data_IF_574962604316
#
_entry.id   IF_574962604316
#
_cell.length_a   1.000
_cell.length_b   1.000
_cell.length_c   1.000
_cell.angle_alpha   90.00
_cell.angle_beta   90.00
_cell.angle_gamma   90.00
#
_symmetry.space_group_name_H-M   'P 1'
#
loop_
_entity.id
_entity.type
_entity.pdbx_description
1 polymer ?
#
# COMPACT_ATOMS: atom_id res chain seq x y z
N UNK A 1 8.69 7.85 25.62
CA UNK A 1 7.29 7.40 26.19
C UNK A 1 6.77 7.30 24.80
N UNK A 2 6.12 5.75 24.46
CA UNK A 2 4.97 5.66 23.40
C UNK A 2 3.82 5.92 24.07
N UNK A 3 3.56 6.91 23.15
CA UNK A 3 1.91 7.65 23.24
C UNK A 3 0.56 7.48 22.59
N UNK A 4 -0.30 7.43 23.44
CA UNK A 4 -1.06 6.34 22.61
C UNK A 4 -2.25 6.87 21.99
N UNK A 5 -2.59 7.83 20.99
CA UNK A 5 -3.45 8.39 20.33
C UNK A 5 -4.02 8.08 19.60
N UNK A 6 -4.77 8.50 18.86
CA UNK A 6 -6.09 8.43 17.74
C UNK A 6 -5.80 9.26 16.43
N UNK A 7 -5.35 10.60 16.18
CA UNK A 7 -4.60 11.33 15.03
C UNK A 7 -3.91 12.15 15.54
N UNK A 8 -2.96 12.82 14.52
CA UNK A 8 -1.47 13.84 14.79
C UNK A 8 -2.94 15.17 14.35
N UNK A 9 -3.17 16.31 14.90
CA UNK A 9 -3.08 17.45 13.91
C UNK A 9 -2.35 18.73 14.12
N UNK A 10 -2.11 19.25 12.55
CA UNK A 10 -0.86 19.89 12.22
C UNK A 10 -1.97 21.14 12.62
N UNK A 11 -1.09 22.18 13.63
CA UNK A 11 -1.56 23.66 14.48
C UNK A 11 -1.48 24.78 13.05
N UNK A 12 -2.65 25.29 12.90
CA UNK A 12 -3.18 26.45 11.85
C UNK A 12 -2.56 27.37 12.68
N UNK A 13 -2.33 28.57 11.43
CA UNK A 13 -2.77 29.95 12.55
C UNK A 13 -3.80 30.30 13.41
N UNK A 14 -3.16 30.98 14.26
CA UNK A 14 -4.19 31.70 15.04
C UNK A 14 -4.96 30.09 16.08
N UNK A 15 -4.75 28.91 15.51
CA UNK A 15 -5.38 27.77 17.00
C UNK A 15 -4.83 28.20 17.67
N UNK A 16 -5.40 27.62 19.06
CA UNK A 16 -5.06 27.26 20.65
C UNK A 16 -5.51 26.30 20.94
N UNK A 17 -4.83 25.63 21.93
CA UNK A 17 -4.91 24.44 22.90
C UNK A 17 -6.25 23.88 23.43
N UNK A 18 -7.58 25.46 23.50
CA UNK A 18 -8.83 25.17 24.00
C UNK A 18 -9.16 24.62 22.63
N UNK A 19 -9.32 25.59 21.42
CA UNK A 19 -10.16 25.18 20.16
C UNK A 19 -9.65 23.70 19.54
N UNK A 20 -8.29 23.74 19.42
CA UNK A 20 -8.41 22.19 19.37
C UNK A 20 -8.63 21.17 19.94
N UNK A 21 -8.81 20.94 21.72
CA UNK A 21 -9.45 20.46 22.06
C UNK A 21 -11.05 19.94 22.36
N UNK A 22 -11.63 20.93 21.87
CA UNK A 22 -13.20 21.75 21.71
C UNK A 22 -13.08 20.87 20.17
N UNK A 23 -12.51 20.94 19.14
CA UNK A 23 -12.61 20.66 17.58
C UNK A 23 -12.46 18.95 17.80
N UNK A 24 -12.01 18.23 18.62
CA UNK A 24 -11.51 17.06 18.74
C UNK A 24 -12.54 16.48 20.25
N UNK A 25 -13.58 16.82 20.25
CA UNK A 25 -13.89 16.63 22.04
C UNK A 25 -13.72 15.87 22.96
N UNK A 26 -11.83 16.60 22.74
CA UNK A 26 -11.62 15.94 24.26
C UNK A 26 -11.47 16.78 25.22
N UNK A 27 -10.65 16.78 26.29
CA UNK A 27 -10.42 17.54 27.53
C UNK A 27 -8.92 18.53 27.52
N UNK A 28 -8.62 19.29 27.73
CA UNK A 28 -7.65 20.23 27.81
C UNK A 28 -6.75 19.25 28.25
N UNK A 29 -6.32 18.30 29.67
CA UNK A 29 -5.93 17.80 30.36
C UNK A 29 -5.62 16.29 29.38
N UNK A 30 -6.73 16.01 28.93
CA UNK A 30 -6.17 14.97 27.61
C UNK A 30 -5.75 15.19 26.71
N UNK A 31 -5.86 16.60 26.01
CA UNK A 31 -4.35 16.89 24.98
C UNK A 31 -3.08 17.17 25.67
N UNK A 32 -2.82 17.77 26.88
CA UNK A 32 -1.81 18.22 27.37
C UNK A 32 -1.33 16.82 27.79
N UNK A 33 -2.03 16.09 28.56
CA UNK A 33 -1.59 14.63 29.05
C UNK A 33 -1.01 14.09 27.78
N UNK A 34 -1.19 13.85 26.35
CA UNK A 34 -1.17 13.67 25.37
C UNK A 34 0.24 13.78 24.74
N UNK A 35 0.70 15.38 25.01
CA UNK A 35 1.52 16.51 24.43
C UNK A 35 2.13 16.50 25.68
N UNK A 36 3.32 15.69 26.01
CA UNK A 36 4.05 16.28 27.92
C UNK A 36 4.80 17.86 27.65
N UNK A 37 5.03 17.98 26.19
CA UNK A 37 5.95 19.15 26.28
C UNK A 37 4.83 20.37 25.99
N UNK A 38 3.85 20.60 26.40
CA UNK A 38 2.50 21.54 26.64
C UNK A 38 2.79 22.15 28.05
N UNK A 39 3.56 21.08 28.60
CA UNK A 39 3.46 21.13 30.07
C UNK A 39 4.48 22.11 30.43
N UNK A 40 5.43 22.34 29.54
CA UNK A 40 6.67 23.01 29.41
C UNK A 40 6.99 24.54 30.18
N UNK A 41 7.56 25.31 31.02
CA UNK A 41 7.39 26.87 30.75
C UNK A 41 7.80 27.29 29.94
N UNK A 42 6.65 28.30 29.24
CA UNK A 42 7.09 28.77 28.05
C UNK A 42 6.80 28.32 26.79
N UNK A 43 5.92 27.19 26.81
CA UNK A 43 5.73 26.15 25.36
C UNK A 43 4.18 27.54 25.06
N UNK A 44 5.02 27.56 23.04
CA UNK A 44 3.80 28.32 22.74
C UNK A 44 3.21 27.77 21.58
N UNK A 45 1.90 27.54 21.12
CA UNK A 45 1.31 26.84 20.33
C UNK A 45 1.58 27.15 18.87
N UNK A 46 2.73 26.73 17.87
CA UNK A 46 2.89 27.39 16.76
C UNK A 46 2.64 26.70 15.44
N UNK A 47 2.27 27.62 14.63
CA UNK A 47 1.42 27.15 13.11
C UNK A 47 2.68 26.23 12.62
N UNK A 48 2.56 24.85 11.98
CA UNK A 48 3.22 24.08 11.63
C UNK A 48 3.01 22.40 12.28
N UNK A 49 3.21 23.02 14.11
CA UNK A 49 3.66 22.04 14.86
C UNK A 49 2.48 21.08 14.85
N UNK A 50 3.06 19.89 15.60
CA UNK A 50 2.30 18.33 15.35
C UNK A 50 2.03 18.12 16.73
N UNK A 51 0.66 17.94 16.90
CA UNK A 51 -0.06 17.85 18.32
C UNK A 51 -0.80 16.21 17.74
N UNK A 52 -0.63 15.65 19.07
CA UNK A 52 -0.95 13.91 19.07
C UNK A 52 -2.56 14.09 19.84
N UNK A 53 -3.73 13.74 19.41
CA UNK A 53 -5.16 13.82 19.42
C UNK A 53 -5.07 12.56 20.36
N UNK A 54 -5.86 12.20 21.67
CA UNK A 54 -6.06 10.95 22.84
C UNK A 54 -7.06 10.38 21.91
N UNK A 55 -7.66 9.32 22.03
CA UNK A 55 -8.52 8.95 22.28
C UNK A 55 -9.77 9.69 23.44
N UNK A 56 -11.29 10.30 23.44
CA UNK A 56 -11.94 10.66 24.77
C UNK A 56 -12.20 9.94 25.32
N UNK A 57 -11.13 9.88 26.25
CA UNK A 57 -11.79 9.12 27.96
C UNK A 57 -13.34 9.21 28.23
N UNK A 58 -14.47 9.02 27.88
CA UNK A 58 -15.36 9.35 28.32
C UNK A 58 -15.73 9.98 29.83
N UNK A 59 -16.06 10.90 30.20
CA UNK A 59 -16.37 11.02 31.28
C UNK A 59 -17.32 12.43 31.19
N UNK A 60 -18.51 12.41 31.12
CA UNK A 60 -19.27 13.35 30.72
C UNK A 60 -19.58 14.21 32.01
N UNK A 61 -20.01 15.77 30.87
CA UNK A 61 -20.20 16.20 32.08
C UNK A 61 -21.84 16.28 32.53
N UNK A 62 -22.06 16.45 34.19
CA UNK A 62 -23.31 16.10 34.53
C UNK A 62 -24.06 17.26 34.10
N UNK A 63 -25.26 16.51 33.75
CA UNK A 63 -26.95 17.53 33.84
C UNK A 63 -27.37 16.76 33.92
N UNK A 64 -28.64 16.30 35.32
CA UNK A 64 -29.39 15.79 36.19
C UNK A 64 -30.69 15.82 35.05
N UNK A 65 -31.54 14.99 35.16
CA UNK A 65 -32.66 14.99 36.40
C UNK A 65 -33.46 13.82 35.25
N UNK A 66 -34.03 13.07 36.21
CA UNK A 66 -35.50 12.33 36.33
C UNK A 66 -36.01 11.68 35.40
N UNK A 67 -36.18 10.18 36.29
CA UNK A 67 -37.56 9.23 35.38
C UNK A 67 -38.28 9.59 34.49
N UNK A 68 -38.54 8.05 33.98
CA UNK A 68 -39.89 7.25 34.31
C UNK A 68 -39.84 6.04 33.82
N UNK A 69 -39.85 5.18 34.22
CA UNK A 69 -40.16 3.83 33.63
C UNK A 69 -40.80 3.21 32.67
N UNK A 70 -40.02 1.94 32.47
CA UNK A 70 -40.96 0.60 31.81
C UNK A 70 -41.38 0.26 30.39
N UNK A 71 -40.48 -0.44 29.98
CA UNK A 71 -41.66 -1.73 29.25
C UNK A 71 -40.71 -2.31 28.40
N UNK A 72 -40.00 -3.60 29.31
CA UNK A 72 -39.56 -4.67 28.32
C UNK A 72 -40.02 -5.19 26.64
N UNK A 73 -39.39 -4.52 25.83
CA UNK A 73 -39.18 -5.43 24.85
C UNK A 73 -38.12 -6.82 24.25
N UNK A 74 -38.09 -7.65 25.00
CA UNK A 74 -37.03 -8.54 24.81
C UNK A 74 -37.01 -8.77 22.72
N UNK A 75 -36.02 -7.75 22.10
CA UNK A 75 -35.53 -7.68 20.92
C UNK A 75 -34.27 -8.47 21.09
N UNK A 76 -33.81 -9.61 20.72
CA UNK A 76 -32.40 -10.48 20.92
C UNK A 76 -31.34 -9.23 19.86
N UNK A 77 -30.84 -8.35 20.84
CA UNK A 77 -29.92 -7.63 20.40
C UNK A 77 -28.42 -8.54 19.70
N UNK A 78 -29.03 -8.81 18.76
CA UNK A 78 -27.66 -9.26 17.45
C UNK A 78 -26.35 -9.03 18.45
N UNK A 79 -25.00 -9.61 19.20
CA UNK A 79 -23.56 -9.27 19.62
C UNK A 79 -23.31 -8.67 18.41
N UNK A 80 -23.31 -7.63 18.50
CA UNK A 80 -22.49 -6.51 17.62
C UNK A 80 -20.66 -6.73 17.82
N UNK A 81 -20.09 -7.09 17.46
CA UNK A 81 -18.61 -8.02 17.95
C UNK A 81 -18.04 -5.97 17.22
N UNK A 82 -17.27 -5.96 18.60
CA UNK A 82 -16.66 -4.75 17.97
C UNK A 82 -15.11 -5.35 17.77
N UNK A 83 -14.69 -4.43 15.91
CA UNK A 83 -13.29 -5.13 16.04
C UNK A 83 -12.39 -4.09 16.60
N UNK A 84 -11.68 -4.86 17.86
CA UNK A 84 -10.46 -4.11 18.27
C UNK A 84 -8.95 -3.91 17.12
N UNK A 85 -8.79 -2.74 16.71
CA UNK A 85 -7.95 -2.55 16.02
C UNK A 85 -6.39 -1.73 16.72
N UNK A 86 -5.50 -2.47 16.24
CA UNK A 86 -4.08 -1.63 16.73
C UNK A 86 -3.14 -0.91 15.40
N UNK A 87 -2.52 0.11 15.73
CA UNK A 87 -1.85 0.48 14.96
C UNK A 87 -0.72 0.95 15.82
N UNK A 88 0.31 -0.06 14.88
CA UNK A 88 2.25 0.20 15.51
C UNK A 88 2.69 0.26 14.63
N UNK A 89 3.04 1.89 14.26
CA UNK A 89 3.67 2.13 13.56
C UNK A 89 4.01 3.50 13.39
N UNK A 90 5.30 3.98 13.26
CA UNK A 90 6.27 5.36 13.30
C UNK A 90 5.04 6.28 13.61
N UNK A 91 4.44 7.25 13.73
CA UNK A 91 3.54 7.76 13.86
C UNK A 91 3.84 9.32 14.47
N UNK A 92 4.85 9.76 13.68
CA UNK A 92 5.92 11.28 13.65
C UNK A 92 5.89 11.99 12.70
N UNK A 93 6.36 13.53 12.95
CA UNK A 93 7.01 13.74 11.91
C UNK A 93 8.44 14.32 11.55
N UNK A 94 9.39 13.56 12.00
CA UNK A 94 10.57 13.74 12.67
C UNK A 94 11.10 13.44 11.14
N UNK A 95 10.56 12.58 10.41
CA UNK A 95 11.59 12.00 9.32
C UNK A 95 10.25 11.46 8.27
N UNK A 96 10.68 11.20 7.18
CA UNK A 96 9.52 10.49 5.61
C UNK A 96 9.36 9.78 6.22
N UNK A 97 9.47 8.61 6.91
CA UNK A 97 8.80 7.16 7.21
C UNK A 97 7.59 7.66 8.44
N UNK A 98 8.01 8.50 9.48
CA UNK A 98 6.87 8.93 10.19
C UNK A 98 5.77 9.62 9.48
N UNK A 99 5.96 10.96 8.63
CA UNK A 99 5.17 11.32 8.11
C UNK A 99 4.25 10.04 6.46
N UNK A 100 4.98 9.58 6.23
CA UNK A 100 4.02 8.46 5.47
C UNK A 100 3.18 7.28 5.92
N UNK A 101 4.03 6.73 7.51
CA UNK A 101 2.81 6.00 7.97
C UNK A 101 1.65 7.12 8.59
N UNK A 102 1.84 8.23 9.01
CA UNK A 102 0.37 9.12 9.25
C UNK A 102 -0.22 8.96 8.13
N UNK A 103 0.21 9.48 7.44
CA UNK A 103 -0.74 9.63 5.89
C UNK A 103 -1.49 7.77 5.75
N UNK A 104 -0.60 6.99 5.88
CA UNK A 104 -1.54 5.37 5.79
C UNK A 104 -2.08 5.39 7.06
N UNK A 105 -1.82 6.12 8.17
CA UNK A 105 -2.84 5.74 9.35
C UNK A 105 -4.37 6.70 8.91
N UNK A 106 -4.16 7.92 8.39
CA UNK A 106 -5.45 8.91 8.15
C UNK A 106 -6.15 7.78 7.28
N UNK A 107 -5.57 7.15 6.19
CA UNK A 107 -6.37 6.32 4.97
C UNK A 107 -7.09 5.55 5.85
N UNK A 108 -6.45 4.54 6.63
CA UNK A 108 -7.01 3.66 7.60
C UNK A 108 -8.71 4.25 8.60
N UNK A 109 -8.08 5.47 8.92
CA UNK A 109 -9.18 5.73 9.77
C UNK A 109 -10.47 6.16 8.94
N UNK A 110 -10.31 6.66 7.19
CA UNK A 110 -11.33 7.36 6.49
C UNK A 110 -11.90 5.75 5.97
N UNK A 111 -11.38 4.70 6.09
CA UNK A 111 -11.65 3.15 5.78
C UNK A 111 -13.28 2.93 6.66
N UNK A 112 -12.34 2.84 8.20
CA UNK A 112 -12.77 3.01 9.48
C UNK A 112 -14.37 3.65 9.74
N UNK A 113 -14.34 4.64 9.38
CA UNK A 113 -15.62 5.49 9.46
C UNK A 113 -16.95 4.99 7.84
N UNK A 114 -16.00 4.68 6.62
CA UNK A 114 -16.89 4.16 5.90
C UNK A 114 -17.83 2.71 6.54
N UNK A 115 -16.81 2.03 7.03
CA UNK A 115 -16.79 0.83 7.52
C UNK A 115 -18.11 0.71 8.85
N UNK A 116 -17.84 1.80 9.79
CA UNK A 116 -18.78 1.98 10.77
C UNK A 116 -20.22 2.19 10.39
N UNK A 117 -20.34 2.93 8.92
CA UNK A 117 -21.46 3.39 8.63
C UNK A 117 -22.02 2.00 7.55
N UNK A 118 -20.99 1.08 7.41
CA UNK A 118 -21.86 -0.25 6.80
C UNK A 118 -22.43 -0.84 7.90
N UNK A 119 -21.84 -0.65 9.25
CA UNK A 119 -22.47 -1.47 10.60
C UNK A 119 -21.44 -2.41 11.10
N UNK A 120 -19.94 -2.10 10.95
CA UNK A 120 -19.14 -2.67 11.48
C UNK A 120 -18.57 -1.68 12.68
N UNK A 121 -18.57 -2.15 13.67
CA UNK A 121 -18.51 -1.36 15.20
C UNK A 121 -16.54 -1.37 15.44
N UNK A 122 -15.89 -0.58 15.40
CA UNK A 122 -14.67 -0.34 15.44
C UNK A 122 -13.83 0.96 16.68
N UNK A 123 -13.01 -0.14 17.35
CA UNK A 123 -12.74 0.49 18.39
C UNK A 123 -11.28 0.53 17.93
N UNK A 124 -10.31 1.79 17.45
CA UNK A 124 -9.19 1.53 17.32
C UNK A 124 -7.99 2.34 18.03
N UNK A 125 -7.17 1.91 18.58
CA UNK A 125 -5.73 2.28 19.35
C UNK A 125 -4.55 2.19 18.59
N UNK A 126 -3.65 3.86 18.65
CA UNK A 126 -2.63 3.53 17.91
C UNK A 126 -1.61 4.20 19.14
N UNK A 127 -0.06 3.41 18.32
CA UNK A 127 1.24 3.19 19.31
C UNK A 127 1.86 3.80 18.39
N UNK A 128 3.07 4.77 18.93
CA UNK A 128 4.49 5.45 18.16
C UNK A 128 5.00 4.45 18.23
N UNK A 129 5.30 3.60 17.27
CA UNK A 129 6.50 2.56 17.45
C UNK A 129 7.67 3.00 16.05
N UNK A 130 8.30 4.04 16.56
CA UNK A 130 9.53 4.68 16.28
C UNK A 130 10.77 4.03 15.80
N UNK A 131 11.31 3.83 14.94
CA UNK A 131 12.92 3.08 14.44
C UNK A 131 13.38 2.64 15.84
N UNK A 132 13.80 3.41 17.12
CA UNK A 132 14.38 3.37 18.06
C UNK A 132 13.65 2.52 19.26
N UNK A 133 12.33 2.48 19.36
CA UNK A 133 11.20 1.93 19.72
C UNK A 133 11.48 0.52 20.39
N UNK A 134 11.27 0.22 21.20
CA UNK A 134 12.03 -0.99 21.83
C UNK A 134 10.09 -1.59 22.05
N UNK A 135 9.60 -2.36 20.95
CA UNK A 135 8.44 -2.75 20.75
C UNK A 135 7.86 -3.41 22.19
N UNK A 136 8.99 -3.93 22.99
CA UNK A 136 8.14 -4.79 24.08
C UNK A 136 7.68 -4.37 25.11
N UNK A 137 8.07 -2.72 25.12
CA UNK A 137 7.32 -1.59 26.00
C UNK A 137 5.81 -1.63 25.78
N UNK A 138 5.66 -1.32 24.34
CA UNK A 138 4.31 -1.09 23.33
C UNK A 138 3.47 -2.33 23.55
N UNK A 139 3.85 -3.34 23.69
CA UNK A 139 3.09 -4.68 23.77
C UNK A 139 3.13 -4.86 25.37
N UNK A 140 3.14 -4.50 26.18
CA UNK A 140 3.57 -4.46 27.46
C UNK A 140 2.39 -3.03 27.73
N UNK A 141 1.48 -2.53 26.68
CA UNK A 141 0.73 -1.59 26.94
C UNK A 141 -0.96 -2.26 27.13
N UNK A 142 -1.22 -1.46 28.20
CA UNK A 142 -2.86 -2.07 28.33
C UNK A 142 -3.54 -1.36 27.20
N UNK A 143 -4.27 -2.96 26.37
CA UNK A 143 -4.94 -2.74 25.22
C UNK A 143 -4.48 -3.86 24.14
N UNK A 144 -2.79 -3.62 24.06
CA UNK A 144 -2.33 -4.35 23.25
C UNK A 144 -2.95 -6.15 22.66
N UNK A 145 -3.07 -6.40 24.06
CA UNK A 145 -3.61 -7.92 23.78
C UNK A 145 -5.07 -7.98 23.86
N UNK A 146 -5.64 -6.67 23.44
CA UNK A 146 -6.81 -6.78 23.69
C UNK A 146 -7.25 -6.87 21.73
N UNK A 147 -6.38 -6.44 21.36
CA UNK A 147 -6.08 -6.08 19.50
C UNK A 147 -7.08 -7.78 18.66
N UNK A 148 -8.39 -7.68 18.04
CA UNK A 148 -8.34 -8.40 16.71
C UNK A 148 -7.28 -8.09 15.89
N UNK A 149 -6.95 -7.31 15.48
CA UNK A 149 -5.96 -7.32 14.45
C UNK A 149 -4.60 -5.97 14.58
N UNK A 150 -3.62 -5.89 14.38
CA UNK A 150 -2.39 -5.55 14.57
C UNK A 150 -2.00 -5.53 13.24
N UNK A 151 -2.29 -3.52 12.66
CA UNK A 151 -1.04 -3.05 11.82
C UNK A 151 0.12 -2.50 11.93
N UNK A 152 1.04 -2.97 11.63
CA UNK A 152 2.50 -3.02 11.77
C UNK A 152 3.70 -4.40 11.58
N UNK A 153 4.94 -4.18 12.33
CA UNK A 153 5.27 -2.65 12.44
C UNK A 153 5.90 -2.06 11.08
N UNK A 154 6.46 -1.45 10.79
CA UNK A 154 7.05 -0.87 9.93
C UNK A 154 8.60 -1.23 9.71
N UNK A 155 9.52 -1.34 10.60
CA UNK A 155 10.57 -1.99 10.70
C UNK A 155 10.86 -3.28 10.79
N UNK A 156 11.68 -3.87 10.10
CA UNK A 156 12.16 -5.42 10.21
C UNK A 156 12.48 -5.90 11.62
N UNK A 157 13.54 -5.23 11.87
CA UNK A 157 13.92 -5.43 13.90
C UNK A 157 13.20 -5.63 14.91
N UNK A 158 11.59 -5.13 14.70
CA UNK A 158 10.58 -5.21 15.85
C UNK A 158 9.30 -6.65 14.96
N UNK A 159 9.34 -7.11 13.56
CA UNK A 159 8.64 -7.97 13.37
C UNK A 159 8.58 -9.30 13.85
N UNK A 160 10.05 -9.61 14.53
CA UNK A 160 10.10 -11.15 15.79
C UNK A 160 9.49 -10.65 16.60
N UNK A 161 9.26 -9.98 17.84
CA UNK A 161 8.76 -9.59 18.73
C UNK A 161 7.27 -9.23 18.80
N UNK A 162 6.44 -8.66 17.90
CA UNK A 162 5.58 -8.53 17.32
C UNK A 162 5.01 -9.66 16.60
N UNK A 163 5.19 -10.33 15.96
CA UNK A 163 4.72 -11.64 15.07
C UNK A 163 4.76 -12.79 16.74
N UNK A 164 5.66 -12.75 17.81
CA UNK A 164 5.64 -13.64 18.86
C UNK A 164 4.16 -13.41 20.04
N UNK A 165 4.20 -12.03 19.58
CA UNK A 165 2.88 -11.57 21.01
C UNK A 165 1.78 -12.22 19.81
N UNK A 166 1.55 -11.81 18.74
CA UNK A 166 0.02 -12.10 18.20
C UNK A 166 -0.10 -13.15 18.08
N UNK A 167 1.18 -13.67 17.46
CA UNK A 167 0.59 -15.59 17.74
C UNK A 167 0.30 -15.85 18.67
N UNK A 168 0.68 -15.49 20.06
CA UNK A 168 0.59 -15.83 21.56
C UNK A 168 -1.01 -15.48 21.84
N UNK A 169 -1.52 -14.65 21.78
CA UNK A 169 -2.57 -14.26 21.58
C UNK A 169 -3.74 -14.17 20.61
N UNK A 170 -3.55 -14.90 19.64
CA UNK A 170 -4.14 -14.70 18.47
C UNK A 170 -4.97 -13.94 18.26
N UNK A 171 -3.77 -13.13 17.66
CA UNK A 171 -4.22 -11.52 17.16
C UNK A 171 -3.86 -11.95 15.82
N UNK A 172 -4.48 -10.60 14.58
CA UNK A 172 -4.13 -11.17 13.67
C UNK A 172 -3.01 -10.15 13.20
N UNK A 173 -2.05 -10.20 12.47
CA UNK A 173 -1.30 -9.43 12.25
C UNK A 173 -0.98 -8.99 10.94
N UNK A 174 -1.30 -7.52 10.74
CA UNK A 174 -1.04 -7.51 9.19
C UNK A 174 0.56 -6.31 8.89
N UNK A 175 1.49 -6.82 8.01
CA UNK A 175 3.00 -6.71 7.84
C UNK A 175 2.36 -5.55 6.36
N UNK A 176 2.02 -4.40 6.35
CA UNK A 176 1.98 -3.71 4.98
C UNK A 176 2.92 -3.59 4.37
N UNK A 177 4.55 -2.91 4.77
CA UNK A 177 5.00 -3.03 4.08
C UNK A 177 6.35 -4.00 3.92
N UNK A 178 7.70 -3.31 4.06
CA UNK A 178 8.83 -4.48 3.35
C UNK A 178 9.08 -4.67 4.61
N UNK A 179 9.79 -5.99 4.46
CA UNK A 179 10.49 -6.32 5.79
C UNK A 179 11.54 -7.58 5.10
N UNK A 180 12.82 -7.69 6.13
CA UNK A 180 13.50 -8.90 5.84
C UNK A 180 13.05 -10.01 6.95
N UNK A 181 13.33 -11.25 6.59
CA UNK A 181 12.72 -12.51 7.41
C UNK A 181 12.01 -13.72 7.28
N UNK A 182 11.13 -14.04 7.87
CA UNK A 182 10.37 -15.52 7.27
C UNK A 182 9.55 -15.95 8.32
N UNK A 183 8.78 -14.82 9.04
CA UNK A 183 8.63 -14.66 10.22
C UNK A 183 6.47 -14.86 9.71
N UNK A 184 6.42 -14.77 8.41
CA UNK A 184 4.74 -15.40 7.82
C UNK A 184 5.00 -16.88 7.61
N UNK A 185 6.06 -17.43 7.20
CA UNK A 185 6.03 -18.69 7.52
C UNK A 185 5.75 -20.00 8.65
N UNK A 186 5.84 -18.97 9.70
CA UNK A 186 6.19 -19.48 10.89
C UNK A 186 4.79 -19.54 11.86
N UNK A 187 3.73 -18.22 11.57
CA UNK A 187 3.07 -17.48 12.51
C UNK A 187 1.42 -17.41 11.13
N UNK A 188 0.61 -18.31 11.70
CA UNK A 188 -0.96 -18.62 11.15
C UNK A 188 -1.38 -17.06 10.94
N UNK A 189 -1.19 -16.16 12.42
CA UNK A 189 -2.12 -15.09 12.47
C UNK A 189 -1.28 -13.52 11.09
N UNK A 190 -0.32 -14.03 10.43
CA UNK A 190 0.43 -12.98 9.90
C UNK A 190 -0.49 -13.02 8.47
N UNK A 191 -0.48 -11.43 8.24
CA UNK A 191 -1.10 -11.44 6.77
C UNK A 191 0.15 -10.07 6.28
N UNK A 192 1.11 -10.92 5.45
CA UNK A 192 1.94 -10.05 5.01
C UNK A 192 1.78 -9.70 3.19
N UNK A 193 1.87 -8.01 3.79
CA UNK A 193 1.04 -7.54 2.07
C UNK A 193 2.43 -7.28 1.19
N UNK A 194 3.41 -6.91 1.44
CA UNK A 194 5.04 -6.95 1.00
C UNK A 194 5.25 -8.42 -0.14
N UNK A 195 5.54 -8.19 -1.11
CA UNK A 195 6.07 -9.17 -1.64
C UNK A 195 7.35 -8.81 -2.03
N UNK A 196 8.39 -9.69 -1.73
CA UNK A 196 9.39 -9.86 -2.10
C UNK A 196 9.76 -9.95 -3.57
N UNK A 197 10.93 -9.18 -4.60
CA UNK A 197 10.96 -9.24 -5.39
C UNK A 197 10.98 -10.33 -6.49
N UNK A 198 11.65 -11.60 -5.44
CA UNK A 198 11.40 -13.12 -5.88
C UNK A 198 10.14 -13.58 -6.61
N UNK A 199 9.73 -12.95 -5.25
CA UNK A 199 7.51 -13.42 -5.24
C UNK A 199 7.12 -12.76 -6.68
N UNK A 200 7.18 -11.64 -6.69
CA UNK A 200 6.94 -10.20 -7.98
C UNK A 200 7.11 -11.00 -9.42
N UNK A 201 8.28 -11.11 -9.32
CA UNK A 201 9.02 -10.93 -10.68
C UNK A 201 8.84 -12.69 -11.46
N UNK A 202 8.70 -13.52 -9.97
CA UNK A 202 8.60 -14.93 -10.37
C UNK A 202 6.58 -14.87 -11.17
N UNK A 203 6.38 -14.36 -10.36
CA UNK A 203 4.58 -14.26 -11.27
C UNK A 203 4.48 -13.21 -12.00
N UNK A 204 5.23 -12.49 -12.07
CA UNK A 204 5.27 -12.09 -13.67
C UNK A 204 5.86 -12.76 -14.70
N UNK A 205 6.86 -13.23 -14.52
CA UNK A 205 7.45 -13.98 -15.44
C UNK A 205 6.40 -15.58 -15.65
N UNK A 206 5.39 -15.73 -15.09
CA UNK A 206 4.44 -16.79 -15.61
C UNK A 206 3.77 -16.14 -16.41
N UNK A 207 2.64 -14.88 -15.69
CA UNK A 207 2.24 -14.25 -16.14
C UNK A 207 2.33 -13.72 -17.44
N UNK A 208 3.65 -13.36 -17.68
CA UNK A 208 4.65 -12.82 -19.06
C UNK A 208 4.31 -13.81 -20.13
N UNK A 209 5.18 -15.19 -19.94
CA UNK A 209 4.98 -16.41 -21.05
C UNK A 209 3.76 -16.69 -20.93
N UNK A 210 2.46 -16.89 -20.41
CA UNK A 210 1.33 -17.55 -20.48
C UNK A 210 0.76 -16.13 -21.77
N UNK A 211 0.71 -14.91 -21.35
CA UNK A 211 -0.20 -14.16 -21.68
C UNK A 211 0.78 -13.44 -23.68
N UNK A 212 2.18 -13.74 -23.33
CA UNK A 212 2.58 -13.13 -24.59
C UNK A 212 3.10 -14.66 -25.36
N UNK A 213 2.68 -15.93 -25.11
CA UNK A 213 2.79 -16.93 -25.82
C UNK A 213 3.09 -16.85 -27.20
N UNK A 214 2.50 -16.50 -28.33
CA UNK A 214 3.24 -16.16 -29.50
C UNK A 214 4.41 -15.38 -30.27
N UNK A 215 4.93 -14.54 -29.11
CA UNK A 215 5.41 -13.28 -29.21
C UNK A 215 6.97 -13.44 -29.52
N UNK A 216 7.24 -12.78 -30.13
CA UNK A 216 9.37 -12.74 -29.93
C UNK A 216 9.77 -11.34 -29.05
N UNK A 217 10.82 -11.91 -28.08
CA UNK A 217 10.93 -11.27 -27.06
C UNK A 217 12.50 -10.39 -27.33
N UNK A 218 12.45 -9.54 -27.71
CA UNK A 218 14.09 -8.63 -27.60
C UNK A 218 14.33 -8.14 -26.06
N UNK A 219 15.19 -8.53 -25.40
CA UNK A 219 15.98 -7.75 -24.51
C UNK A 219 17.37 -7.05 -25.11
N UNK A 220 16.83 -5.68 -24.40
CA UNK A 220 17.69 -4.61 -24.70
C UNK A 220 18.37 -4.38 -24.07
N UNK A 221 19.67 -4.70 -23.99
CA UNK A 221 21.02 -4.25 -22.68
C UNK A 221 21.45 -3.18 -22.80
N UNK A 222 20.89 -2.23 -22.17
CA UNK A 222 20.38 -0.60 -22.03
C UNK A 222 22.20 -0.14 -21.32
N UNK A 223 23.35 -1.02 -21.30
CA UNK A 223 25.01 -0.71 -20.32
C UNK A 223 24.71 -0.29 -19.00
N UNK A 224 23.56 -0.34 -18.33
CA UNK A 224 22.99 0.10 -17.00
C UNK A 224 24.20 -1.02 -15.94
N UNK A 225 25.32 -0.26 -15.43
CA UNK A 225 25.83 -0.99 -14.42
C UNK A 225 25.41 -1.24 -13.05
N UNK A 226 24.52 -0.27 -12.64
CA UNK A 226 23.60 0.24 -11.46
C UNK A 226 22.00 -0.66 -11.69
N UNK A 227 21.66 -1.23 -12.57
CA UNK A 227 20.66 -1.61 -12.20
C UNK A 227 20.32 -2.89 -12.04
N UNK A 228 19.32 -3.33 -11.18
CA UNK A 228 19.03 -4.80 -10.74
C UNK A 228 18.23 -5.49 -11.62
N UNK A 229 17.73 -4.91 -12.98
CA UNK A 229 16.80 -5.44 -13.47
C UNK A 229 17.39 -6.65 -14.55
N UNK A 230 18.88 -6.57 -14.50
CA UNK A 230 19.42 -7.88 -15.33
C UNK A 230 18.97 -9.32 -14.24
N UNK A 231 18.65 -8.85 -13.41
CA UNK A 231 18.40 -10.63 -12.78
C UNK A 231 16.98 -10.93 -13.58
N UNK A 232 16.26 -10.14 -13.44
CA UNK A 232 14.71 -10.68 -14.25
C UNK A 232 14.73 -10.61 -15.73
N UNK A 233 15.90 -10.08 -16.26
CA UNK A 233 16.10 -10.07 -17.84
C UNK A 233 16.65 -11.43 -17.83
N UNK A 234 17.31 -11.93 -17.36
CA UNK A 234 17.71 -13.47 -17.02
C UNK A 234 16.85 -14.37 -16.59
N UNK A 235 15.95 -14.20 -15.64
CA UNK A 235 15.19 -15.24 -14.66
C UNK A 235 13.76 -15.25 -16.07
N UNK A 236 13.69 -14.15 -16.88
CA UNK A 236 12.83 -13.97 -18.21
C UNK A 236 13.09 -15.41 -19.38
N UNK A 237 14.19 -14.57 -20.01
CA UNK A 237 14.73 -15.65 -20.85
C UNK A 237 14.92 -16.56 -20.88
N UNK A 238 15.38 -17.23 -19.48
CA UNK A 238 15.07 -18.53 -18.54
C UNK A 238 14.19 -19.31 -19.44
N UNK A 239 12.78 -18.90 -18.39
CA UNK A 239 11.58 -19.36 -18.51
C UNK A 239 10.97 -19.14 -20.33
N UNK A 240 11.34 -18.25 -21.28
CA UNK A 240 11.09 -17.95 -22.36
C UNK A 240 11.68 -19.60 -23.45
N UNK A 241 12.91 -19.63 -22.76
CA UNK A 241 13.51 -21.06 -23.20
C UNK A 241 13.05 -22.34 -22.91
N UNK A 242 12.27 -22.26 -21.87
CA UNK A 242 11.93 -23.83 -21.61
C UNK A 242 10.23 -23.68 -21.96
N UNK A 243 9.93 -22.61 -22.49
CA UNK A 243 8.57 -22.43 -23.13
C UNK A 243 8.59 -22.90 -24.81
N UNK A 244 9.84 -22.80 -25.19
CA UNK A 244 10.23 -22.90 -26.77
C UNK A 244 9.47 -21.62 -27.57
N UNK A 245 9.95 -19.93 -26.47
CA UNK A 245 9.76 -18.86 -26.58
C UNK A 245 10.82 -18.30 -27.49
N UNK A 246 11.10 -17.93 -28.46
CA UNK A 246 12.35 -17.14 -29.14
C UNK A 246 12.45 -15.67 -28.71
N UNK A 247 13.41 -15.59 -28.36
CA UNK A 247 14.16 -14.13 -27.55
C UNK A 247 15.54 -13.94 -28.54
N UNK A 248 15.84 -12.36 -28.36
CA UNK A 248 16.75 -12.20 -29.12
C UNK A 248 17.63 -11.08 -28.05
N UNK A 249 18.46 -10.82 -28.54
CA UNK A 249 19.48 -9.86 -27.33
C UNK A 249 20.06 -8.54 -28.46
N UNK A 250 20.19 -7.41 -27.55
CA UNK A 250 20.49 -6.28 -28.64
C UNK A 250 21.14 -5.13 -27.48
N UNK A 251 21.75 -4.14 -28.10
CA UNK A 251 22.39 -3.55 -27.09
C UNK A 251 22.04 -2.08 -27.73
N UNK A 252 21.75 -1.07 -26.66
CA UNK A 252 21.28 -0.14 -27.03
C UNK A 252 22.04 0.76 -28.32
N UNK A 253 23.15 0.48 -27.60
CA UNK A 253 24.67 1.23 -28.58
C UNK A 253 24.86 1.03 -29.96
N UNK A 254 24.37 0.10 -30.22
CA UNK A 254 24.13 -1.09 -31.54
C UNK A 254 23.96 0.32 -32.76
N UNK A 255 24.34 -0.11 -33.87
CA UNK A 255 23.58 0.92 -35.13
C UNK A 255 22.52 0.12 -35.11
N UNK A 256 21.69 1.44 -36.19
CA UNK A 256 19.72 0.89 -36.18
C UNK A 256 19.78 0.06 -37.20
N UNK A 257 20.72 -0.64 -37.89
CA UNK A 257 20.57 -1.97 -38.80
C UNK A 257 21.23 -3.08 -38.09
N UNK A 258 22.38 -3.28 -36.63
CA UNK A 258 22.39 -4.30 -36.44
C UNK A 258 21.43 -4.26 -35.22
N UNK A 259 20.40 -3.01 -34.92
CA UNK A 259 18.91 -2.81 -33.62
C UNK A 259 18.51 -3.78 -34.20
N UNK A 260 18.25 -3.66 -35.43
CA UNK A 260 16.92 -4.07 -36.15
C UNK A 260 17.39 -5.68 -36.61
N UNK A 261 17.92 -6.40 -36.63
CA UNK A 261 18.44 -7.40 -36.66
C UNK A 261 17.60 -8.16 -35.52
N UNK A 262 17.54 -7.72 -34.42
CA UNK A 262 16.84 -8.28 -33.27
C UNK A 262 15.29 -8.81 -33.46
N UNK A 263 15.03 -8.16 -34.22
CA UNK A 263 13.12 -8.20 -34.36
C UNK A 263 12.76 -9.18 -35.29
N UNK A 264 11.35 -10.06 -35.06
CA UNK A 264 11.16 -11.03 -36.03
C UNK A 264 9.93 -9.95 -36.72
N UNK A 265 10.07 -10.20 -37.99
CA UNK A 265 9.13 -9.72 -39.08
C UNK A 265 8.17 -10.79 -39.15
N UNK A 266 7.83 -11.75 -38.92
CA UNK A 266 6.69 -12.79 -38.41
C UNK A 266 6.07 -12.92 -37.34
N UNK A 267 6.42 -12.31 -36.57
CA UNK A 267 5.65 -12.59 -34.97
C UNK A 267 5.56 -11.00 -34.43
N UNK A 268 4.55 -10.71 -33.23
CA UNK A 268 4.47 -9.52 -32.57
C UNK A 268 6.14 -9.84 -32.03
N UNK A 269 6.64 -8.52 -31.30
CA UNK A 269 7.86 -8.24 -30.72
C UNK A 269 7.18 -7.37 -29.03
N UNK A 270 7.67 -8.20 -28.22
CA UNK A 270 7.47 -7.50 -26.82
C UNK A 270 8.96 -7.14 -26.82
N UNK A 271 9.58 -5.70 -26.45
CA UNK A 271 10.72 -5.41 -25.93
C UNK A 271 10.74 -5.29 -24.24
N UNK A 272 11.90 -5.91 -23.91
CA UNK A 272 12.08 -5.61 -22.22
C UNK A 272 13.54 -4.78 -22.22
N UNK A 273 14.05 -3.66 -21.13
CA UNK A 273 15.22 -3.66 -20.75
C UNK A 273 15.55 -4.01 -19.73
N UNK A 274 17.03 -3.95 -20.04
CA UNK A 274 17.69 -4.50 -18.13
C UNK A 274 17.51 -3.66 -17.38
N UNK A 275 16.97 -2.35 -17.37
CA UNK A 275 16.80 -0.91 -16.34
C UNK A 275 15.18 -0.12 -16.73
N UNK A 276 15.01 0.23 -15.52
CA UNK A 276 13.98 0.45 -15.17
C UNK A 276 14.23 2.48 -15.74
N UNK A 277 15.22 2.56 -16.09
CA UNK A 277 15.74 4.19 -15.68
C UNK A 277 14.58 4.99 -16.82
N UNK A 278 14.55 6.26 -16.64
CA UNK A 278 14.23 6.93 -17.65
C UNK A 278 14.81 6.96 -18.92
N UNK A 279 16.12 7.78 -18.73
CA UNK A 279 16.76 8.21 -19.89
C UNK A 279 17.57 6.74 -20.80
N UNK A 280 17.18 5.37 -20.27
CA UNK A 280 17.65 4.28 -21.27
C UNK A 280 16.27 4.29 -21.76
N UNK A 281 15.20 4.17 -21.46
CA UNK A 281 13.75 4.19 -21.65
C UNK A 281 13.61 5.04 -22.98
N UNK A 282 13.81 6.47 -22.75
CA UNK A 282 13.74 7.28 -23.95
C UNK A 282 14.76 6.88 -24.85
N UNK A 283 15.40 6.52 -24.26
CA UNK A 283 16.60 5.81 -25.65
C UNK A 283 16.30 4.74 -26.65
N UNK A 284 15.60 3.93 -25.79
CA UNK A 284 15.05 2.62 -26.87
C UNK A 284 14.07 3.54 -27.19
N UNK A 285 13.20 4.08 -27.04
CA UNK A 285 12.55 4.64 -27.80
C UNK A 285 12.64 5.49 -28.81
N UNK A 286 13.22 6.33 -29.00
CA UNK A 286 14.17 6.40 -30.13
C UNK A 286 14.47 6.21 -30.95
N UNK A 287 15.12 4.42 -30.57
CA UNK A 287 15.77 3.49 -31.46
C UNK A 287 14.11 2.99 -32.10
N UNK A 288 13.08 2.46 -31.43
CA UNK A 288 12.30 1.99 -31.66
C UNK A 288 11.19 2.67 -32.81
N UNK A 289 11.24 4.28 -32.31
CA UNK A 289 10.87 5.17 -33.43
C UNK A 289 11.41 4.93 -34.64
N UNK A 290 12.89 4.96 -34.69
CA UNK A 290 13.13 4.85 -36.17
C UNK A 290 13.47 3.66 -36.88
N UNK A 291 13.17 2.49 -36.03
CA UNK A 291 12.97 1.10 -36.60
C UNK A 291 11.51 1.15 -37.09
N UNK A 292 10.64 1.52 -36.80
CA UNK A 292 9.14 1.70 -37.05
C UNK A 292 8.78 2.66 -38.26
N UNK A 293 9.68 3.40 -38.62
CA UNK A 293 10.01 4.11 -39.82
C UNK A 293 10.23 3.19 -41.09
N UNK A 294 11.45 2.69 -40.71
CA UNK A 294 11.74 1.85 -41.73
C UNK A 294 10.68 0.42 -41.92
N UNK A 295 9.90 -0.02 -40.50
CA UNK A 295 9.34 -1.02 -40.60
C UNK A 295 8.29 -0.95 -40.30
N UNK A 296 7.55 0.02 -40.87
CA UNK A 296 5.81 0.12 -40.02
C UNK A 296 5.24 -0.79 -40.10
N UNK A 297 5.18 -1.81 -40.83
CA UNK A 297 4.19 -3.50 -40.72
C UNK A 297 4.73 -4.40 -39.42
N UNK A 298 5.74 -4.51 -38.79
CA UNK A 298 6.54 -4.82 -37.43
C UNK A 298 5.27 -4.43 -36.20
N UNK A 299 5.01 -5.46 -35.71
CA UNK A 299 4.45 -5.42 -34.57
C UNK A 299 5.34 -5.29 -32.93
N UNK A 300 5.61 -4.33 -32.39
CA UNK A 300 6.03 -3.66 -31.33
C UNK A 300 5.57 -3.08 -30.40
N UNK A 301 5.61 -4.10 -29.20
CA UNK A 301 5.03 -3.54 -27.44
C UNK A 301 6.27 -3.42 -26.48
N UNK A 302 6.11 -2.61 -25.74
CA UNK A 302 6.85 -2.80 -24.77
C UNK A 302 6.64 -3.57 -23.45
N UNK A 303 7.14 -4.40 -22.28
CA UNK A 303 6.75 -4.37 -21.23
C UNK A 303 8.31 -3.99 -20.20
N UNK A 304 7.81 -3.09 -19.20
CA UNK A 304 8.03 -2.28 -17.96
C UNK A 304 8.27 -3.05 -17.09
N UNK A 305 9.14 -1.70 -16.14
CA UNK A 305 8.48 -1.80 -14.71
C UNK A 305 7.67 -1.03 -13.72
N UNK A 306 7.35 -1.42 -12.62
CA UNK A 306 6.61 -0.26 -11.68
C UNK A 306 6.83 0.85 -11.50
N UNK A 307 8.40 1.24 -11.82
CA UNK A 307 9.01 2.63 -11.66
C UNK A 307 8.83 3.21 -12.93
N UNK A 308 8.14 2.77 -14.28
CA UNK A 308 7.60 3.46 -15.06
C UNK A 308 6.43 3.96 -15.12
N UNK A 309 5.79 4.14 -14.30
CA UNK A 309 4.42 4.64 -13.23
C UNK A 309 4.75 5.60 -13.20
N UNK A 310 5.42 6.05 -12.13
CA UNK A 310 6.55 7.85 -12.60
C UNK A 310 6.55 8.51 -13.88
N UNK A 311 6.76 7.71 -14.87
CA UNK A 311 6.91 8.59 -16.19
C UNK A 311 5.38 8.61 -16.79
N UNK A 312 4.94 7.94 -16.40
CA UNK A 312 3.56 7.65 -17.23
C UNK A 312 3.36 9.25 -17.96
N UNK A 313 2.99 9.79 -17.02
CA UNK A 313 2.84 11.34 -17.26
C UNK A 313 3.41 12.06 -18.17
N UNK A 314 4.56 11.68 -18.48
CA UNK A 314 5.87 12.09 -19.37
C UNK A 314 5.68 11.63 -20.71
N UNK A 315 4.98 10.01 -20.59
CA UNK A 315 5.76 9.29 -22.00
C UNK A 315 4.36 8.58 -22.15
N UNK A 316 2.81 9.22 -22.17
CA UNK A 316 1.55 8.38 -22.16
C UNK A 316 1.59 8.16 -23.42
N UNK A 317 1.47 8.97 -24.56
CA UNK A 317 1.71 8.82 -25.56
C UNK A 317 2.27 7.80 -26.59
N UNK A 318 3.57 7.89 -25.94
CA UNK A 318 4.84 6.60 -26.27
C UNK A 318 4.76 5.56 -25.54
N UNK A 319 3.80 5.41 -24.48
CA UNK A 319 3.63 4.10 -24.07
C UNK A 319 2.15 3.31 -25.11
N UNK A 320 0.87 4.59 -24.93
CA UNK A 320 0.30 4.43 -25.71
C UNK A 320 0.46 3.57 -27.14
N UNK A 321 1.45 4.61 -27.99
CA UNK A 321 1.85 3.85 -29.03
C UNK A 321 2.72 2.55 -29.31
N UNK A 322 3.33 2.51 -28.16
CA UNK A 322 4.09 0.55 -27.69
C UNK A 322 3.43 0.15 -26.75
N UNK A 323 1.53 -0.04 -27.07
CA UNK A 323 1.47 -0.86 -26.54
C UNK A 323 1.86 -1.29 -25.47
N UNK A 324 1.94 -0.58 -24.40
CA UNK A 324 3.08 -1.09 -23.26
C UNK A 324 2.30 -1.47 -22.04
N UNK A 325 3.01 -2.71 -21.80
CA UNK A 325 2.23 -3.12 -20.37
C UNK A 325 3.29 -3.18 -19.19
N UNK A 326 2.89 -2.61 -17.65
CA UNK A 326 3.89 -2.31 -17.10
C UNK A 326 3.07 -3.18 -15.57
N UNK A 327 3.82 -4.35 -14.98
CA UNK A 327 3.65 -5.03 -13.71
C UNK A 327 3.45 -4.16 -12.71
N UNK A 328 2.76 -4.32 -11.99
CA UNK A 328 2.47 -3.38 -10.81
C UNK A 328 1.79 -4.15 -9.46
N UNK A 329 1.95 -3.68 -8.59
CA UNK A 329 0.71 -4.31 -6.96
C UNK A 329 -0.37 -3.65 -7.02
N UNK A 330 -0.43 -2.05 -7.69
CA UNK A 330 -0.86 -0.57 -8.05
C UNK A 330 -1.26 -0.16 -8.84
N UNK A 331 -2.11 0.49 -9.18
CA UNK A 331 -2.48 1.65 -9.69
C UNK A 331 -3.41 2.76 -9.58
N UNK A 332 -2.56 3.72 -8.87
CA UNK A 332 -3.58 4.99 -8.61
C UNK A 332 -4.16 5.70 -9.93
N UNK A 333 -5.45 5.84 -9.95
CA UNK A 333 -6.18 6.24 -11.31
C UNK A 333 -6.44 7.59 -10.97
N UNK A 334 -5.82 8.87 -10.66
CA UNK A 334 -6.51 10.30 -10.51
C UNK A 334 -8.10 10.74 -11.42
N UNK A 335 -7.86 10.39 -12.70
CA UNK A 335 -9.07 10.22 -13.40
C UNK A 335 -10.33 9.88 -12.90
N UNK A 336 -10.43 8.64 -11.88
CA UNK A 336 -11.61 8.48 -11.39
C UNK A 336 -11.79 9.05 -10.62
N UNK A 337 -13.54 8.35 -10.58
CA UNK A 337 -14.46 9.47 -9.54
C UNK A 337 -14.18 9.00 -8.05
N UNK A 338 -13.96 7.56 -7.43
CA UNK A 338 -13.95 7.03 -6.47
C UNK A 338 -12.40 7.62 -6.42
N UNK A 339 -11.28 7.90 -6.85
CA UNK A 339 -10.34 8.74 -6.12
C UNK A 339 -10.54 9.99 -6.18
N UNK A 340 -11.16 10.91 -7.10
CA UNK A 340 -11.21 12.20 -6.79
C UNK A 340 -12.24 12.46 -5.32
N UNK A 341 -13.50 11.65 -4.93
CA UNK A 341 -14.11 11.78 -3.79
C UNK A 341 -13.34 11.35 -2.39
N UNK A 342 -12.72 10.58 -2.86
CA UNK A 342 -11.50 10.04 -1.70
C UNK A 342 -10.23 11.50 -1.45
N UNK A 343 -10.17 11.79 -2.38
CA UNK A 343 -9.06 12.99 -2.39
C UNK A 343 -9.71 14.01 -1.49
N UNK A 344 -11.12 14.60 -1.97
CA UNK A 344 -11.71 15.51 -1.62
C UNK A 344 -11.80 15.38 -0.37
N UNK A 345 -12.80 14.07 0.29
CA UNK A 345 -13.09 13.90 1.33
C UNK A 345 -11.72 13.67 2.83
N UNK A 346 -10.45 13.16 1.91
CA UNK A 346 -8.98 13.38 2.33
C UNK A 346 -9.22 14.71 2.76
N UNK A 347 -9.03 15.78 2.02
CA UNK A 347 -8.49 17.51 2.23
C UNK A 347 -9.20 17.55 3.24
N UNK A 348 -11.06 17.72 3.28
CA UNK A 348 -11.85 18.44 3.50
C UNK A 348 -11.59 17.60 5.33
N UNK A 349 -11.00 16.29 5.73
CA UNK A 349 -11.23 15.82 6.58
C UNK A 349 -9.94 16.12 7.64
N UNK A 350 -8.63 15.97 6.76
CA UNK A 350 -7.07 16.52 7.61
C UNK A 350 -6.40 17.95 7.33
N UNK A 351 -7.08 18.47 6.09
CA UNK A 351 -6.98 20.02 6.42
C UNK A 351 -5.52 19.65 5.19
N UNK A 352 -5.58 18.90 4.36
CA UNK A 352 -3.93 18.78 3.67
C UNK A 352 -4.09 17.55 2.60
N UNK A 353 -3.96 17.98 1.42
CA UNK A 353 -3.87 17.19 0.20
C UNK A 353 -2.95 16.13 0.32
N UNK A 354 -2.86 14.86 -0.09
CA UNK A 354 -1.91 13.38 0.25
C UNK A 354 -0.72 13.78 -0.34
N UNK A 355 -0.13 13.34 0.09
CA UNK A 355 1.94 13.47 -0.54
C UNK A 355 1.86 12.75 -1.39
N UNK A 356 2.64 13.37 -2.52
CA UNK A 356 2.70 13.09 -4.06
C UNK A 356 3.72 12.02 -4.05
N UNK A 357 3.46 10.56 -3.81
CA UNK A 357 4.12 9.45 -3.19
C UNK A 357 3.41 8.47 -4.68
N UNK A 358 4.20 7.12 -5.12
CA UNK A 358 3.43 6.56 -5.96
C UNK A 358 3.99 4.67 -5.03
N UNK A 359 3.16 4.17 -4.48
CA UNK A 359 1.62 4.07 -4.10
C UNK A 359 1.11 5.34 -3.13
N UNK A 360 0.12 5.95 -2.97
CA UNK A 360 -0.75 6.70 -2.08
C UNK A 360 -0.95 6.40 -1.24
N UNK A 361 0.00 7.22 -0.28
CA UNK A 361 -0.12 6.19 0.97
C UNK A 361 -1.23 5.99 2.22
N UNK A 362 -2.31 7.23 1.70
CA UNK A 362 -3.84 7.23 2.72
C UNK A 362 -4.49 6.25 1.20
N UNK A 363 -4.43 6.16 0.16
CA UNK A 363 -4.87 5.34 -0.33
C UNK A 363 -4.93 3.69 0.01
N UNK A 364 -3.48 3.21 -0.03
CA UNK A 364 -2.88 2.09 0.80
C UNK A 364 -3.54 1.59 2.32
N UNK A 365 -3.65 2.45 2.97
CA UNK A 365 -4.54 2.23 4.39
C UNK A 365 -5.83 2.26 4.11
N UNK A 366 -6.41 2.91 3.16
CA UNK A 366 -7.86 2.96 3.11
C UNK A 366 -8.36 1.67 1.91
N UNK A 367 -7.41 1.32 1.30
CA UNK A 367 -7.86 0.02 0.71
C UNK A 367 -7.23 -1.62 1.96
N UNK A 368 -6.21 -1.11 2.50
CA UNK A 368 -6.26 -2.48 3.56
C UNK A 368 -7.31 -1.96 4.85
N UNK A 369 -7.71 -1.11 5.05
CA UNK A 369 -8.76 -1.48 6.06
C UNK A 369 -10.24 -1.39 5.71
N UNK A 370 -10.35 -1.58 4.48
CA UNK A 370 -11.89 -1.97 4.00
C UNK A 370 -11.76 -3.24 3.70
N UNK A 371 -10.81 -3.65 3.12
CA UNK A 371 -10.18 -5.09 2.87
C UNK A 371 -10.10 -5.95 3.95
N UNK A 372 -9.04 -5.85 5.23
CA UNK A 372 -8.89 -6.58 5.79
C UNK A 372 -9.93 -6.25 7.01
N UNK A 373 -10.16 -5.08 7.67
CA UNK A 373 -11.26 -4.54 8.65
C UNK A 373 -12.25 -5.28 8.13
N UNK A 374 -12.57 -4.90 7.55
CA UNK A 374 -14.28 -5.46 6.74
C UNK A 374 -14.31 -7.16 6.62
N UNK A 375 -12.88 -7.89 6.48
CA UNK A 375 -13.71 -9.31 6.29
C UNK A 375 -13.88 -9.56 8.07
N UNK A 376 -12.58 -8.82 8.75
CA UNK A 376 -12.52 -9.92 10.52
C UNK A 376 -13.70 -9.13 10.78
N UNK A 377 -14.68 -7.86 10.73
CA UNK A 377 -15.74 -8.02 10.95
C UNK A 377 -17.22 -8.95 10.61
N UNK A 378 -16.97 -9.29 9.11
CA UNK A 378 -17.42 -10.34 8.79
C UNK A 378 -17.18 -11.68 9.04
N UNK A 379 -16.04 -12.26 9.34
CA UNK A 379 -15.64 -13.37 9.49
C UNK A 379 -15.22 -14.09 10.41
N UNK A 380 -14.58 -13.00 11.41
CA UNK A 380 -14.18 -12.72 12.83
C UNK A 380 -12.72 -13.67 12.53
N UNK A 381 -12.61 -14.95 13.43
CA UNK A 381 -11.30 -15.27 13.26
C UNK A 381 -11.12 -15.76 12.37
N UNK A 382 -12.12 -16.83 11.13
CA UNK A 382 -12.02 -17.34 10.26
C UNK A 382 -11.75 -16.69 9.09
N UNK A 383 -11.37 -15.14 8.84
CA UNK A 383 -11.20 -14.37 7.57
C UNK A 383 -9.91 -15.13 7.43
N UNK A 384 -9.35 -15.35 6.52
CA UNK A 384 -8.21 -15.56 5.62
C UNK A 384 -7.82 -14.68 4.20
N UNK A 385 -8.76 -14.08 3.93
CA UNK A 385 -8.21 -12.80 2.69
C UNK A 385 -7.84 -13.81 1.51
N UNK A 386 -8.32 -14.94 1.15
CA UNK A 386 -8.35 -15.55 0.01
C UNK A 386 -9.25 -15.06 -1.25
N UNK A 387 -10.11 -14.43 -0.99
CA UNK A 387 -11.34 -14.03 -1.87
C UNK A 387 -11.07 -12.29 -2.01
N UNK A 388 -10.65 -12.19 -3.23
CA UNK A 388 -10.04 -10.42 -3.66
C UNK A 388 -10.94 -9.51 -3.39
N UNK A 389 -10.56 -8.30 -2.92
CA UNK A 389 -12.05 -7.30 -3.23
C UNK A 389 -11.96 -6.16 -4.50
N UNK A 390 -12.59 -6.59 -5.07
CA UNK A 390 -13.13 -5.97 -6.32
C UNK A 390 -12.92 -4.31 -6.26
N UNK A 391 -13.57 -4.10 -5.15
CA UNK A 391 -13.58 -2.47 -4.92
C UNK A 391 -12.86 -1.60 -4.37
N UNK A 392 -11.00 -2.20 -4.30
CA UNK A 392 -10.04 -1.39 -4.08
C UNK A 392 -9.80 -0.28 -5.07
N UNK A 393 -9.79 1.16 -4.19
CA UNK A 393 -9.19 2.55 -5.12
C UNK A 393 -7.94 2.53 -5.92
N UNK A 394 -6.52 1.64 -5.41
CA UNK A 394 -5.28 1.49 -6.10
C UNK A 394 -4.99 0.10 -5.80
N UNK A 395 -4.97 -0.99 -4.58
CA UNK A 395 -4.50 -1.74 -5.16
C UNK A 395 -5.41 -2.88 -4.40
N UNK A 396 -5.90 -4.16 -4.88
CA UNK A 396 -6.43 -5.70 -4.47
C UNK A 396 -5.62 -6.24 -3.66
N UNK A 397 -6.49 -6.84 -2.90
CA UNK A 397 -5.48 -7.80 -1.79
C UNK A 397 -5.80 -9.13 -2.35
N UNK A 398 -4.89 -9.94 -2.28
CA UNK A 398 -5.28 -11.33 -2.83
C UNK A 398 -4.36 -12.21 -2.12
N UNK A 399 -4.11 -12.74 -0.86
CA UNK A 399 -4.06 -13.57 -0.13
C UNK A 399 -4.07 -15.41 -0.59
N UNK A 400 -2.89 -15.82 -0.74
CA UNK A 400 -2.87 -17.41 -0.28
C UNK A 400 -1.20 -18.02 1.05
N UNK A 401 -1.58 -18.56 1.04
CA UNK A 401 -0.93 -19.34 2.11
C UNK A 401 1.05 -19.35 1.98
N UNK A 402 1.67 -18.83 2.63
CA UNK A 402 2.79 -18.47 2.46
C UNK A 402 4.11 -19.71 2.13
N UNK A 403 3.40 -20.77 2.92
CA UNK A 403 3.95 -21.90 3.06
C UNK A 403 2.77 -22.98 3.89
N UNK A 404 2.98 -24.36 3.71
CA UNK A 404 2.48 -25.24 4.06
C UNK A 404 1.50 -24.94 4.82
N UNK A 405 0.72 -25.65 5.95
CA UNK A 405 -1.06 -25.57 6.37
C UNK A 405 -0.85 -24.15 7.48
N UNK A 406 0.18 -24.35 8.29
CA UNK A 406 0.99 -23.67 9.16
C UNK A 406 1.83 -22.43 9.01
N UNK A 407 1.66 -21.87 8.38
CA UNK A 407 2.19 -20.35 7.57
C UNK A 407 0.87 -19.26 7.80
N UNK A 408 1.25 -18.23 7.67
CA UNK A 408 0.56 -17.31 7.42
C UNK A 408 0.00 -16.71 5.73
N UNK A 409 -0.40 -15.80 5.88
CA UNK A 409 -0.83 -15.36 4.53
C UNK A 409 -0.26 -14.43 3.61
N UNK A 410 0.10 -14.35 2.07
CA UNK A 410 0.91 -13.84 1.79
C UNK A 410 0.16 -13.30 0.34
N UNK A 411 0.39 -12.14 0.39
CA UNK A 411 -0.70 -11.18 -0.69
C UNK A 411 0.25 -11.76 -2.15
N UNK A 412 -0.51 -12.31 -2.74
CA UNK A 412 0.09 -12.52 -4.17
C UNK A 412 -0.77 -11.67 -5.66
N UNK A 413 -0.82 -10.39 -4.91
CA UNK A 413 -1.72 -8.95 -6.20
C UNK A 413 -0.77 -8.80 -6.94
N UNK A 414 -1.16 -9.11 -8.14
CA UNK A 414 -0.25 -8.90 -9.89
C UNK A 414 -1.41 -8.01 -10.19
N UNK A 415 -1.01 -7.11 -10.73
CA UNK A 415 -1.80 -6.33 -12.01
C UNK A 415 -0.53 -6.23 -13.37
N UNK A 416 -0.85 -5.87 -14.56
CA UNK A 416 -0.19 -5.64 -15.47
C UNK A 416 -1.37 -3.98 -16.22
N UNK A 417 -0.91 -2.90 -15.74
CA UNK A 417 -1.21 -1.55 -16.10
C UNK A 417 -0.85 -1.76 -17.68
N UNK A 418 -2.28 -1.35 -18.44
CA UNK A 418 -1.49 -1.54 -19.86
C UNK A 418 -2.28 -0.21 -20.87
N UNK A 419 -1.45 0.07 -21.24
CA UNK A 419 -1.39 1.52 -22.40
C UNK A 419 -1.68 1.24 -23.57
N UNK A 420 -3.25 1.01 -23.99
CA UNK A 420 -3.75 0.25 -24.93
C UNK A 420 -2.86 1.60 -26.09
N UNK A 421 -3.30 1.19 -27.87
CA UNK A 421 -2.75 2.01 -28.69
C UNK A 421 -4.16 3.10 -28.81
N UNK A 422 -5.30 2.75 -28.43
CA UNK A 422 -6.73 3.48 -28.43
C UNK A 422 -6.38 4.49 -27.39
N UNK A 423 -5.55 4.38 -26.83
CA UNK A 423 -5.16 5.33 -25.81
C UNK A 423 -5.68 6.00 -24.37
N UNK A 424 -6.66 4.06 -24.07
CA UNK A 424 -6.96 4.04 -22.89
C UNK A 424 -6.41 3.21 -21.95
N UNK A 425 -6.06 2.70 -20.45
CA UNK A 425 -5.74 2.83 -19.64
C UNK A 425 -6.62 1.07 -19.54
N UNK A 426 -5.87 -0.08 -19.44
CA UNK A 426 -6.63 -1.39 -19.02
C UNK A 426 -5.82 -2.04 -17.79
N UNK A 427 -6.52 -2.41 -16.57
CA UNK A 427 -5.39 -2.82 -15.87
C UNK A 427 -6.23 -4.69 -16.12
N UNK A 428 -5.17 -5.45 -15.81
CA UNK A 428 -5.42 -7.12 -16.18
C UNK A 428 -4.82 -7.55 -14.79
N UNK A 429 -5.81 -7.55 -14.49
CA UNK A 429 -5.71 -8.41 -12.41
C UNK A 429 -5.45 -9.71 -12.88
N UNK A 430 -4.67 -10.45 -12.00
CA UNK A 430 -4.05 -12.09 -12.41
C UNK A 430 -4.44 -12.74 -10.54
#
# INVERSE_FOLDING_TARGET
QTQNYREMHKVKKGETIFGIAKKYEISIEELIKANPDMNSVGYELKKGDYIFIPYPTGKTATTTSKDKSAQQNKTVAAKTNTVKVGIMLPLHNVDGDGRRMVEYYRGILMGCDKLKKEGINIDIKAWNVAIDTDINQTLSQQGATDCDVIFGPLYSKQVPALSEFTKKHGIKLVIPFSITGNDVAKNPNIFQVYQSPELFYGEVVKQFTTRFSGSHVVVVDCNDKQSDKGVFTFTLRKALADKGMTCSITNITNSDESFAKAFSTTKPNIVVLNTARSPELNAVIAKLDKYKATMPSVKVSLFGYTEWLMYAKYNMDKFCKYDTCVPSHFYYNPLSTATKDFSTEYLKKFDQSMMDYMPRFAITGYDHAMFLIRGIGKQGKLFNGTEPDAKALQAQLKFRKADGQNSGMQNQNLMFVHYNTNKTISIIQF
#
